data_IF_727646775369
#
_entry.id   IF_727646775369
#
_cell.length_a   1.000
_cell.length_b   1.000
_cell.length_c   1.000
_cell.angle_alpha   90.00
_cell.angle_beta   90.00
_cell.angle_gamma   90.00
#
_symmetry.space_group_name_H-M   'P 1'
#
loop_
_entity.id
_entity.type
_entity.pdbx_description
1 polymer ?
#
# COMPACT_ATOMS: atom_id res chain seq x y z
N UNK A 1 -7.97 -3.80 11.23
CA UNK A 1 -6.82 -2.99 11.60
C UNK A 1 -7.31 -2.14 10.39
N UNK A 2 -7.71 -0.53 10.52
CA UNK A 2 -7.76 -0.07 9.34
C UNK A 2 -6.53 -0.28 8.21
N UNK A 3 -6.86 -0.85 6.57
CA UNK A 3 -5.78 -0.68 6.10
C UNK A 3 -5.26 0.85 5.37
N UNK A 4 -6.06 1.55 5.37
CA UNK A 4 -5.98 2.88 4.73
C UNK A 4 -4.91 3.59 5.27
N UNK A 5 -5.00 3.86 7.33
CA UNK A 5 -3.88 4.34 7.58
C UNK A 5 -2.46 3.37 7.90
N UNK A 6 -2.71 2.14 7.26
CA UNK A 6 -1.23 1.30 7.44
C UNK A 6 -0.33 1.51 5.75
N UNK A 7 -1.59 1.78 4.55
CA UNK A 7 -0.86 2.56 3.27
C UNK A 7 -0.05 3.77 3.74
N UNK A 8 -1.39 4.77 4.36
CA UNK A 8 -0.40 6.34 4.07
C UNK A 8 0.38 5.92 5.23
N UNK A 9 0.82 5.58 6.27
CA UNK A 9 2.34 5.46 6.92
C UNK A 9 3.12 4.51 5.98
N UNK A 10 2.97 3.54 5.50
CA UNK A 10 4.10 3.69 4.25
C UNK A 10 4.43 4.16 2.88
N UNK A 11 3.45 4.94 2.85
CA UNK A 11 3.29 6.57 1.91
C UNK A 11 4.61 7.23 2.20
N UNK A 12 4.38 7.45 3.59
CA UNK A 12 5.41 8.77 4.33
C UNK A 12 6.95 8.01 4.47
N UNK A 13 6.91 6.95 4.67
CA UNK A 13 8.20 6.36 4.94
C UNK A 13 8.68 6.12 3.15
N UNK A 14 7.78 5.89 1.89
CA UNK A 14 8.55 6.25 0.90
C UNK A 14 8.98 6.82 -0.18
N UNK A 15 8.01 8.24 0.40
CA UNK A 15 8.27 9.73 -0.41
C UNK A 15 9.26 10.08 -0.15
N UNK A 16 10.47 9.80 1.14
CA UNK A 16 11.69 10.13 1.22
C UNK A 16 12.71 9.91 0.30
N UNK A 17 12.75 8.37 0.16
CA UNK A 17 13.29 7.41 -1.14
C UNK A 17 12.63 8.31 -2.54
N UNK A 18 11.44 8.20 -2.87
CA UNK A 18 11.25 8.76 -4.19
C UNK A 18 11.72 9.80 -4.39
N UNK A 19 11.72 11.20 -3.11
CA UNK A 19 12.12 12.73 -3.56
C UNK A 19 14.17 12.08 -3.92
N UNK A 20 14.55 11.37 -3.09
CA UNK A 20 16.16 11.07 -3.42
C UNK A 20 16.50 10.49 -5.14
N UNK A 21 15.38 9.65 -5.87
CA UNK A 21 15.58 9.48 -6.99
C UNK A 21 14.71 10.09 -7.78
N UNK A 22 14.35 11.55 -7.51
CA UNK A 22 13.54 12.20 -8.21
C UNK A 22 12.77 11.56 -8.72
N UNK A 23 11.79 10.74 -7.87
CA UNK A 23 11.00 10.18 -8.93
C UNK A 23 9.28 10.36 -8.32
N UNK A 24 8.28 10.41 -8.92
CA UNK A 24 6.90 10.63 -9.03
C UNK A 24 6.17 9.55 -7.80
N UNK A 25 5.34 9.92 -7.23
CA UNK A 25 4.58 8.78 -6.23
C UNK A 25 3.29 9.38 -6.54
N UNK A 26 2.52 8.36 -7.18
CA UNK A 26 0.99 8.98 -7.32
C UNK A 26 0.31 7.94 -6.37
N UNK A 27 -1.15 8.44 -5.94
CA UNK A 27 -1.97 7.11 -5.07
C UNK A 27 -3.13 7.76 -5.42
N UNK A 28 -3.97 6.21 -5.65
CA UNK A 28 -5.40 6.10 -5.92
C UNK A 28 -5.79 5.47 -5.11
N UNK A 29 -7.46 5.79 -5.25
CA UNK A 29 -8.10 4.88 -4.37
C UNK A 29 -8.27 4.59 -2.67
N UNK A 30 -6.81 4.71 -2.38
CA UNK A 30 -7.20 5.08 -0.89
C UNK A 30 -8.03 5.13 0.07
N UNK A 31 -8.57 6.58 -0.31
CA UNK A 31 -9.82 7.13 0.41
C UNK A 31 -10.70 6.05 0.43
N UNK A 32 -11.17 5.21 -0.25
CA UNK A 32 -12.45 4.14 -0.53
C UNK A 32 -11.82 3.08 -0.07
N UNK A 33 -10.74 2.49 0.52
CA UNK A 33 -10.38 1.29 1.39
C UNK A 33 -10.43 1.57 2.88
N UNK A 34 -11.95 1.97 3.42
CA UNK A 34 -12.17 2.43 4.42
C UNK A 34 -12.68 1.37 5.05
N UNK A 35 -12.21 -0.18 4.96
CA UNK A 35 -12.31 -1.21 5.17
C UNK A 35 -11.49 -2.07 6.33
N UNK A 36 -12.15 -2.58 7.34
CA UNK A 36 -11.25 -2.99 8.59
C UNK A 36 -10.78 -4.09 7.87
N UNK A 37 -9.49 -4.47 8.38
CA UNK A 37 -9.20 -6.02 7.28
C UNK A 37 -8.86 -6.86 8.66
N UNK A 38 -8.95 -7.91 8.91
CA UNK A 38 -8.32 -9.12 9.65
C UNK A 38 -7.34 -9.43 8.98
N UNK A 39 -5.96 -9.06 9.28
CA UNK A 39 -4.45 -9.53 9.07
C UNK A 39 -3.53 -9.15 10.03
N UNK A 40 -2.48 -9.69 10.22
CA UNK A 40 -1.48 -9.56 10.67
C UNK A 40 -0.76 -8.20 10.05
N UNK A 41 -1.18 -7.03 11.34
CA UNK A 41 -0.34 -5.94 10.76
C UNK A 41 1.04 -6.03 10.44
N UNK A 42 2.10 -6.72 11.24
CA UNK A 42 3.42 -6.76 11.00
C UNK A 42 3.96 -7.55 9.91
N UNK A 43 3.50 -8.52 9.32
CA UNK A 43 3.34 -8.75 8.39
C UNK A 43 2.68 -8.54 6.62
N UNK A 44 1.91 -7.96 7.00
CA UNK A 44 1.26 -7.02 5.84
C UNK A 44 2.01 -5.67 5.48
N UNK A 45 2.86 -5.28 6.78
CA UNK A 45 3.76 -3.37 6.95
C UNK A 45 4.80 -4.16 6.09
N UNK A 46 5.36 -5.65 6.27
CA UNK A 46 6.19 -5.92 5.45
C UNK A 46 6.45 -5.93 4.17
N UNK A 47 5.15 -6.69 3.80
CA UNK A 47 4.52 -6.75 2.31
C UNK A 47 4.53 -5.96 1.90
N UNK A 48 4.07 -4.65 2.21
CA UNK A 48 3.53 -3.30 1.71
C UNK A 48 5.38 -2.83 1.45
N UNK A 49 5.94 -2.60 2.75
CA UNK A 49 7.46 -1.84 2.01
C UNK A 49 8.47 -2.94 1.55
N UNK A 50 8.36 -4.08 1.50
CA UNK A 50 8.95 -4.96 0.03
C UNK A 50 8.76 -4.35 -0.92
N UNK A 51 6.97 -4.44 -1.55
CA UNK A 51 6.47 -4.03 -2.52
C UNK A 51 7.20 -1.73 -3.34
N UNK A 52 7.26 -1.19 -1.57
CA UNK A 52 7.03 -0.24 -2.36
C UNK A 52 8.78 0.47 -2.59
N UNK A 53 9.50 -0.42 -1.53
CA UNK A 53 11.30 -0.47 -1.93
C UNK A 53 11.91 -1.13 -2.78
N UNK A 54 11.07 -1.93 -3.49
CA UNK A 54 11.37 -2.93 -4.91
C UNK A 54 10.28 -1.47 -5.55
N UNK A 55 9.77 -0.69 -5.55
CA UNK A 55 9.59 -0.13 -7.16
C UNK A 55 10.05 1.15 -7.04
N UNK A 56 10.64 2.04 -6.28
CA UNK A 56 12.00 2.61 -6.08
C UNK A 56 13.39 2.38 -6.15
N UNK A 57 13.16 1.07 -6.39
CA UNK A 57 14.64 0.52 -6.33
C UNK A 57 14.76 -0.01 -7.70
N UNK A 58 13.68 -0.08 -8.41
CA UNK A 58 13.53 -0.87 -10.19
C UNK A 58 13.47 0.43 -10.96
N UNK A 59 12.57 1.53 -10.05
CA UNK A 59 12.57 2.44 -11.08
C UNK A 59 13.89 3.38 -10.93
N UNK A 60 14.31 3.77 -12.31
CA UNK A 60 15.18 4.29 -13.04
C UNK A 60 15.03 5.85 -13.47
N UNK A 61 13.90 6.32 -13.79
CA UNK A 61 12.87 7.36 -13.75
C UNK A 61 11.23 7.25 -13.99
N UNK A 62 11.30 8.42 -14.47
CA UNK A 62 9.52 8.48 -14.40
C UNK A 62 9.02 8.66 -12.65
N UNK A 63 7.77 7.55 -12.13
CA UNK A 63 7.39 7.45 -11.40
C UNK A 63 7.11 6.15 -10.84
N UNK A 64 5.83 5.90 -9.61
CA UNK A 64 5.45 5.04 -9.30
C UNK A 64 4.19 4.89 -8.80
N UNK A 65 3.06 4.53 -8.98
CA UNK A 65 1.84 4.76 -8.96
C UNK A 65 1.08 3.55 -7.78
N UNK A 66 0.49 3.50 -6.98
CA UNK A 66 0.23 3.26 -5.57
C UNK A 66 -1.55 3.15 -5.96
N UNK A 67 -2.21 1.98 -6.52
CA UNK A 67 -3.86 1.97 -6.56
C UNK A 67 -4.51 1.17 -5.49
N UNK A 68 -5.33 1.66 -4.31
CA UNK A 68 -5.49 0.16 -3.18
C UNK A 68 -7.12 0.38 -3.71
N UNK A 69 -8.02 -0.52 -3.58
CA UNK A 69 -9.70 -0.77 -3.36
C UNK A 69 -9.70 -1.93 -2.65
N UNK A 70 -11.00 -1.23 -2.15
CA UNK A 70 -11.57 -2.29 -0.52
C UNK A 70 -13.08 -3.18 -1.43
N UNK A 71 -13.19 -4.16 -1.46
CA UNK A 71 -14.34 -4.81 -1.35
C UNK A 71 -15.34 -5.22 -0.13
N UNK A 72 -16.09 -4.62 0.39
CA UNK A 72 -16.73 -5.35 1.60
C UNK A 72 -17.77 -6.77 1.38
N UNK A 73 -16.98 -7.34 -0.02
CA UNK A 73 -18.05 -8.14 -0.71
C UNK A 73 -17.64 -9.59 0.89
N UNK A 74 -18.47 -9.89 1.41
CA UNK A 74 -18.51 -10.50 2.57
C UNK A 74 -18.51 -12.30 1.73
N UNK A 75 -17.16 -12.63 1.51
CA UNK A 75 -16.76 -14.43 1.40
C UNK A 75 -16.96 -15.29 2.51
N UNK A 76 -18.51 -15.05 2.31
CA UNK A 76 -18.81 -16.17 3.63
C UNK A 76 -18.14 -17.62 3.35
N UNK A 77 -17.13 -17.76 3.97
CA UNK A 77 -16.40 -19.17 4.33
C UNK A 77 -17.09 -20.10 4.71
N UNK A 78 -17.77 -20.87 3.59
CA UNK A 78 -18.45 -21.84 3.88
C UNK A 78 -17.52 -23.23 4.29
N UNK A 79 -17.73 -23.32 5.57
CA UNK A 79 -16.86 -24.39 6.26
C UNK A 79 -17.31 -25.82 5.62
N UNK A 80 -16.79 -26.14 5.13
CA UNK A 80 -16.90 -27.87 4.59
C UNK A 80 -16.72 -28.69 5.76
#
# INVERSE_FOLDING_TARGET
>A
MALRLLIEDMAVLVRGMVYRKQLCLEMSGVPEVDTWVMVDPLHLRQVLFNLFSNAVKFTAHGGIALTAAGSAEGGMLKKA
#
